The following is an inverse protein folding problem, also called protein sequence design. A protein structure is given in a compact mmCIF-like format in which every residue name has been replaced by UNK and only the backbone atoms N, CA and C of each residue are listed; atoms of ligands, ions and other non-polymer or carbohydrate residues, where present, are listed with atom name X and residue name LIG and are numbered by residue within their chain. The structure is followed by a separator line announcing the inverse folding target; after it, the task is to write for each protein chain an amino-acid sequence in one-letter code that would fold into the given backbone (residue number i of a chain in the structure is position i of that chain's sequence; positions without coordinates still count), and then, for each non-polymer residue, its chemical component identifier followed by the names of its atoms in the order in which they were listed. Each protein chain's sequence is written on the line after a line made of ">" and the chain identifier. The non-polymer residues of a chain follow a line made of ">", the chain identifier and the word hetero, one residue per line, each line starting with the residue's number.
data_IF_999870756728
#
_entry.id   IF_999870756728
#
_cell.length_a   1.000
_cell.length_b   1.000
_cell.length_c   1.000
_cell.angle_alpha   90.00
_cell.angle_beta   90.00
_cell.angle_gamma   90.00
#
_symmetry.space_group_name_H-M   'P 1'
#
loop_
_entity.id
_entity.type
_entity.pdbx_description
1 polymer ?
#
# COMPACT_ATOMS: atom_id res chain seq x y z
N UNK A 1 6.98 3.57 -7.69
CA UNK A 1 7.56 2.06 -7.33
C UNK A 1 7.65 2.59 -5.52
N UNK A 2 6.77 1.39 -4.94
CA UNK A 2 7.74 1.42 -3.23
C UNK A 2 8.09 0.25 -3.16
N UNK A 3 9.26 0.15 -2.13
CA UNK A 3 9.95 -0.75 -1.67
C UNK A 3 9.06 -1.14 -0.39
N UNK A 4 8.52 -2.16 0.23
CA UNK A 4 7.96 -2.77 0.94
C UNK A 4 8.78 -3.58 2.04
N UNK A 5 8.58 -3.00 3.33
CA UNK A 5 9.31 -3.87 4.14
C UNK A 5 8.45 -4.12 5.83
N UNK A 6 7.99 -5.55 5.91
CA UNK A 6 7.03 -5.57 6.86
C UNK A 6 8.21 -6.47 7.85
N UNK A 7 7.97 -6.45 9.08
CA UNK A 7 8.84 -6.68 10.27
C UNK A 7 7.39 -6.97 11.40
N UNK A 8 7.08 -8.52 11.55
CA UNK A 8 6.09 -8.83 12.59
C UNK A 8 7.28 -9.94 13.38
N UNK A 9 7.38 -9.85 15.02
CA UNK A 9 7.29 -8.86 15.70
C UNK A 9 7.89 -7.51 15.11
N UNK A 10 7.68 -6.04 15.19
CA UNK A 10 8.22 -5.02 14.93
C UNK A 10 9.97 -4.95 15.82
N UNK A 11 11.08 -4.78 15.67
CA UNK A 11 12.24 -4.56 16.40
C UNK A 11 12.28 -3.24 16.74
N UNK A 12 13.13 -3.19 18.17
CA UNK A 12 12.83 -1.93 19.20
C UNK A 12 13.94 -0.59 18.32
N UNK A 13 14.77 -1.18 17.70
CA UNK A 13 15.57 -0.56 16.69
C UNK A 13 15.25 -0.13 15.28
N UNK A 14 14.10 -0.31 14.98
CA UNK A 14 13.59 0.08 13.60
C UNK A 14 13.92 0.76 12.95
N UNK A 15 14.26 2.48 13.90
CA UNK A 15 14.48 3.41 13.50
C UNK A 15 16.09 3.14 13.27
N UNK A 16 16.92 2.64 13.64
CA UNK A 16 18.31 2.31 13.15
C UNK A 16 18.44 1.61 12.03
N UNK A 17 17.91 0.63 12.06
CA UNK A 17 17.65 0.00 10.90
C UNK A 17 17.50 0.58 9.34
N UNK A 18 16.49 1.10 9.41
CA UNK A 18 16.16 2.08 8.43
C UNK A 18 16.91 2.70 7.73
N UNK A 19 17.71 4.20 9.29
CA UNK A 19 18.75 5.23 8.89
C UNK A 19 19.85 4.43 8.32
N UNK A 20 20.48 3.22 8.54
CA UNK A 20 21.20 2.46 8.03
C UNK A 20 20.99 1.78 6.58
N UNK A 21 20.02 1.48 6.56
CA UNK A 21 19.31 1.44 4.96
C UNK A 21 19.28 2.20 3.89
N UNK A 22 19.40 3.67 4.94
CA UNK A 22 19.58 5.05 4.11
C UNK A 22 21.30 5.38 3.32
N UNK A 23 21.64 5.26 4.68
CA UNK A 23 23.60 4.88 4.45
C UNK A 23 23.98 4.12 3.34
N UNK A 24 23.36 2.69 3.51
CA UNK A 24 23.81 1.57 2.39
C UNK A 24 23.98 2.52 1.35
N UNK A 25 22.57 2.76 0.67
CA UNK A 25 22.45 3.51 -0.72
C UNK A 25 22.84 4.91 -0.92
N UNK A 26 23.17 5.30 -0.11
CA UNK A 26 24.68 7.01 -0.25
C UNK A 26 23.79 7.95 0.46
N UNK A 27 22.89 7.51 1.39
CA UNK A 27 21.84 9.18 1.52
C UNK A 27 22.44 9.10 3.13
N UNK A 28 23.33 9.76 3.45
CA UNK A 28 24.22 9.86 4.96
C UNK A 28 23.25 10.89 5.96
N UNK A 29 22.50 10.38 6.76
CA UNK A 29 22.02 11.25 7.82
C UNK A 29 22.58 12.04 8.24
N UNK A 30 24.11 12.27 8.53
CA UNK A 30 24.52 13.58 8.60
C UNK A 30 24.57 14.58 7.64
N UNK A 31 24.70 14.49 6.64
CA UNK A 31 24.41 15.59 5.70
C UNK A 31 23.32 15.75 5.00
N UNK A 32 22.06 15.08 5.08
CA UNK A 32 20.88 15.40 5.31
C UNK A 32 20.03 16.09 5.84
N UNK A 33 18.96 16.48 6.07
CA UNK A 33 17.97 16.97 6.91
C UNK A 33 16.74 16.13 7.26
N UNK A 34 17.23 14.84 7.88
CA UNK A 34 16.30 13.83 7.67
C UNK A 34 15.42 14.02 9.24
N UNK A 35 13.97 13.95 8.62
CA UNK A 35 13.01 14.24 10.10
C UNK A 35 11.94 13.30 9.89
N UNK A 36 11.42 12.97 11.45
CA UNK A 36 10.05 11.92 11.76
C UNK A 36 9.06 12.75 11.84
N UNK A 37 8.26 13.12 10.97
CA UNK A 37 7.16 13.92 11.30
C UNK A 37 6.21 12.79 11.56
N UNK A 38 5.30 13.46 12.83
CA UNK A 38 3.70 12.23 13.54
C UNK A 38 3.25 12.20 12.26
N UNK A 39 2.94 11.11 11.78
CA UNK A 39 1.72 10.82 10.80
C UNK A 39 1.04 9.52 11.25
N UNK A 40 -0.52 9.18 11.11
CA UNK A 40 -1.03 7.59 11.42
C UNK A 40 -1.42 7.56 10.15
N UNK A 41 -1.53 6.03 10.02
CA UNK A 41 -1.96 5.86 8.70
C UNK A 41 -2.90 4.99 8.32
N UNK A 42 -3.57 5.13 7.65
CA UNK A 42 -5.17 4.47 7.41
C UNK A 42 -5.31 4.03 6.44
N UNK A 43 -5.87 3.12 5.76
CA UNK A 43 -6.66 2.51 4.67
C UNK A 43 -8.12 1.37 4.73
N UNK A 44 -9.21 2.63 4.89
CA UNK A 44 -10.20 2.45 5.50
C UNK A 44 -10.91 0.86 4.28
N UNK A 45 -10.17 1.19 3.44
CA UNK A 45 -10.83 -0.27 2.32
C UNK A 45 -10.04 -1.55 3.14
N UNK A 46 -9.09 -1.76 3.92
CA UNK A 46 -8.48 -2.66 3.96
C UNK A 46 -8.58 -3.20 5.92
N UNK A 47 -9.43 -1.85 6.24
CA UNK A 47 -10.16 -2.01 7.84
C UNK A 47 -8.65 -1.94 8.26
N UNK A 48 -7.38 -1.24 8.03
CA UNK A 48 -6.09 -1.11 8.58
C UNK A 48 -5.72 -0.21 9.02
N UNK A 49 -4.95 0.54 10.05
CA UNK A 49 -4.72 1.39 10.40
C UNK A 49 -3.27 1.19 11.80
N UNK A 50 -2.07 2.12 11.67
CA UNK A 50 -1.59 2.64 12.87
C UNK A 50 -1.12 3.52 12.56
N UNK A 51 -0.15 3.77 14.26
CA UNK A 51 0.47 4.99 14.33
C UNK A 51 2.26 5.07 13.57
N UNK A 52 2.45 6.11 13.01
CA UNK A 52 3.40 6.10 12.75
C UNK A 52 4.30 7.71 12.21
N UNK A 53 5.36 7.74 11.60
CA UNK A 53 6.06 8.73 10.92
C UNK A 53 5.97 8.83 9.24
N UNK A 54 5.80 10.36 8.71
CA UNK A 54 6.33 10.42 7.51
C UNK A 54 8.03 10.66 7.43
N UNK A 55 8.69 10.41 6.91
CA UNK A 55 10.34 10.70 6.98
C UNK A 55 10.44 11.70 6.04
N UNK A 56 10.69 12.66 6.17
CA UNK A 56 10.87 13.30 5.26
C UNK A 56 12.71 13.66 5.44
N UNK A 57 13.02 13.74 4.35
CA UNK A 57 15.06 13.80 3.45
C UNK A 57 15.05 15.38 2.79
N UNK A 58 15.33 16.29 3.33
CA UNK A 58 15.78 17.57 2.48
C UNK A 58 14.41 18.42 1.76
N UNK A 59 13.49 17.84 3.35
CA UNK A 59 12.15 18.83 2.48
C UNK A 59 11.46 17.88 1.66
N UNK A 60 11.38 16.83 1.30
CA UNK A 60 10.41 15.58 0.42
C UNK A 60 10.50 14.86 1.30
N UNK A 61 9.32 14.04 1.56
CA UNK A 61 8.92 12.79 1.97
C UNK A 61 9.01 11.56 1.34
N UNK A 62 9.92 10.64 1.77
CA UNK A 62 11.08 9.74 1.26
C UNK A 62 10.27 8.25 1.48
N UNK A 63 9.91 8.06 3.28
CA UNK A 63 9.56 7.28 3.49
C UNK A 63 8.10 7.13 4.55
N UNK A 64 7.17 5.86 4.35
CA UNK A 64 6.24 6.30 5.86
C UNK A 64 6.91 5.34 6.30
N UNK A 65 6.56 5.15 7.67
CA UNK A 65 6.94 4.45 8.86
C UNK A 65 5.11 4.38 9.21
N UNK A 66 4.77 2.89 9.41
CA UNK A 66 3.94 2.12 9.88
C UNK A 66 3.75 1.25 11.12
N UNK A 67 3.32 1.61 12.51
CA UNK A 67 3.41 0.32 13.63
C UNK A 67 1.94 0.07 13.45
N UNK A 68 1.33 -1.27 12.91
CA UNK A 68 0.14 -1.25 12.52
C UNK A 68 -0.80 -1.95 13.93
N UNK A 69 -1.50 -0.90 13.96
CA UNK A 69 -2.25 -1.57 15.24
C UNK A 69 -3.84 -2.55 14.75
N UNK A 70 -4.37 -2.10 13.63
CA UNK A 70 -5.27 -3.07 13.23
C UNK A 70 -4.96 -3.49 11.65
N UNK A 71 -5.37 -4.67 11.58
CA UNK A 71 -5.41 -5.40 9.80
C UNK A 71 -6.43 -6.10 9.61
N UNK A 72 -7.36 -5.91 8.50
CA UNK A 72 -8.65 -6.27 8.50
C UNK A 72 -9.73 -6.06 9.65
N UNK A 73 -9.62 -5.20 10.70
CA UNK A 73 -10.43 -4.93 11.65
C UNK A 73 -10.12 -5.72 12.92
N UNK A 74 -8.89 -6.26 12.87
CA UNK A 74 -8.86 -7.30 13.72
C UNK A 74 -7.14 -6.84 14.57
N UNK A 75 -6.94 -7.03 15.70
CA UNK A 75 -5.58 -6.55 16.67
C UNK A 75 -4.71 -6.89 15.93
N UNK A 76 -3.64 -5.80 15.82
CA UNK A 76 -1.93 -6.80 15.40
C UNK A 76 -1.68 -7.30 16.89
N UNK A 77 -1.35 -8.39 16.82
CA UNK A 77 -0.49 -8.62 18.65
C UNK A 77 0.32 -9.46 18.02
N UNK A 78 1.72 -9.59 17.85
CA UNK A 78 2.50 -8.15 18.22
C UNK A 78 2.09 -7.71 17.05
N UNK A 79 2.75 -6.12 17.25
CA UNK A 79 2.32 -4.90 16.41
C UNK A 79 3.31 -5.49 15.49
N UNK A 80 2.86 -5.00 14.30
CA UNK A 80 3.76 -5.07 12.60
C UNK A 80 4.76 -4.23 12.42
N UNK A 81 6.17 -3.74 12.27
CA UNK A 81 6.70 -2.46 11.87
C UNK A 81 6.73 -2.33 10.61
N UNK A 82 6.17 -1.60 9.71
CA UNK A 82 6.40 -1.10 8.14
C UNK A 82 6.98 -0.36 7.97
N UNK A 83 7.71 -0.25 7.05
CA UNK A 83 8.63 0.49 6.10
C UNK A 83 7.95 0.39 4.45
N UNK A 84 7.71 1.95 4.21
CA UNK A 84 7.11 1.73 2.98
C UNK A 84 8.21 2.99 2.02
N UNK A 85 9.05 2.67 1.56
CA UNK A 85 10.55 3.43 0.71
C UNK A 85 9.52 3.81 -0.71
N UNK A 86 9.96 5.50 -0.81
CA UNK A 86 9.50 5.74 -2.32
C UNK A 86 10.45 5.74 -2.81
N UNK A 87 10.85 4.70 -3.95
CA UNK A 87 12.11 4.51 -4.92
C UNK A 87 12.48 5.68 -5.77
N UNK A 88 11.35 6.46 -6.46
CA UNK A 88 11.64 7.95 -7.44
C UNK A 88 12.00 8.76 -6.62
N UNK A 89 11.56 9.04 -5.31
CA UNK A 89 12.26 10.36 -4.86
C UNK A 89 13.07 9.86 -4.03
N UNK A 90 13.62 8.73 -3.43
CA UNK A 90 15.03 8.65 -2.79
C UNK A 90 16.26 8.49 -4.31
N UNK A 91 15.79 7.98 -5.66
CA UNK A 91 16.76 7.67 -6.82
C UNK A 91 16.84 8.99 -7.24
N UNK A 92 15.76 10.06 -6.96
CA UNK A 92 15.98 11.98 -7.80
C UNK A 92 16.98 12.76 -6.63
N UNK A 93 16.83 11.82 -5.54
CA UNK A 93 17.95 12.68 -4.27
C UNK A 93 19.17 12.24 -4.53
N UNK A 94 19.67 10.55 -4.86
CA UNK A 94 20.76 10.01 -4.86
C UNK A 94 21.53 10.28 -5.87
N UNK A 95 20.81 10.65 -7.35
CA UNK A 95 21.24 11.12 -8.92
C UNK A 95 21.04 12.95 -8.77
N UNK A 96 20.62 13.38 -8.02
CA UNK A 96 20.73 14.75 -7.73
C UNK A 96 19.73 15.41 -8.92
N UNK A 97 19.02 14.99 -9.23
CA UNK A 97 17.70 15.35 -10.17
C UNK A 97 16.05 15.71 -9.66
N UNK A 98 16.03 17.05 -10.41
CA UNK A 98 14.28 17.45 -9.89
C UNK A 98 12.92 16.85 -10.42
N UNK A 99 13.14 16.38 -11.47
CA UNK A 99 12.24 15.46 -12.04
C UNK A 99 12.94 14.05 -12.35
N UNK A 100 11.48 13.36 -12.11
CA UNK A 100 11.54 11.71 -12.26
C UNK A 100 12.02 11.26 -12.76
N UNK A 101 11.63 12.07 -14.09
CA UNK A 101 11.76 11.63 -15.93
C UNK A 101 13.21 11.75 -16.53
N UNK A 102 14.03 12.60 -15.52
CA UNK A 102 15.26 12.70 -16.03
C UNK A 102 15.77 11.39 -15.21
N UNK A 103 15.67 10.78 -13.90
CA UNK A 103 16.31 9.50 -13.41
C UNK A 103 16.78 8.43 -14.31
N UNK A 104 18.19 8.53 -14.46
CA UNK A 104 18.68 7.22 -15.14
C UNK A 104 18.43 6.26 -14.36
N UNK A 105 17.38 5.21 -15.28
CA UNK A 105 16.57 3.94 -14.86
C UNK A 105 17.78 2.91 -14.47
N UNK A 106 18.86 2.92 -15.78
CA UNK A 106 19.52 1.96 -15.59
C UNK A 106 21.27 2.05 -15.42
N UNK A 107 21.77 3.05 -15.04
CA UNK A 107 22.77 3.54 -14.73
C UNK A 107 23.69 3.36 -16.47
N UNK A 108 23.05 3.50 -17.30
CA UNK A 108 23.33 2.69 -18.99
C UNK A 108 23.23 3.94 -19.60
N UNK A 109 22.17 5.16 -19.16
CA UNK A 109 21.69 6.05 -19.65
C UNK A 109 19.82 5.98 -20.73
N UNK A 110 19.56 5.32 -19.91
CA UNK A 110 18.35 4.71 -20.04
C UNK A 110 17.49 5.75 -19.26
N UNK A 111 16.63 6.65 -19.67
CA UNK A 111 16.13 7.68 -18.79
C UNK A 111 14.65 7.18 -18.16
N UNK A 112 14.07 7.27 -16.68
CA UNK A 112 13.05 6.90 -16.35
C UNK A 112 11.68 7.59 -17.36
N UNK A 113 11.65 8.54 -18.48
CA UNK A 113 10.87 8.99 -18.73
C UNK A 113 11.12 8.21 -19.93
N UNK A 114 11.93 7.68 -20.74
CA UNK A 114 11.89 7.07 -22.12
C UNK A 114 11.33 5.16 -21.56
N UNK A 115 10.77 5.00 -20.11
CA UNK A 115 10.32 4.14 -19.61
C UNK A 115 8.82 3.81 -19.42
N UNK A 116 8.69 5.16 -18.71
CA UNK A 116 7.26 5.53 -18.20
C UNK A 116 6.62 6.97 -18.77
N UNK A 117 7.08 7.72 -19.29
CA UNK A 117 6.19 8.79 -19.39
C UNK A 117 5.16 8.61 -20.72
N UNK A 118 5.14 7.68 -21.37
CA UNK A 118 4.07 7.11 -22.54
C UNK A 118 3.34 6.49 -21.74
N UNK A 119 3.56 5.93 -20.66
CA UNK A 119 2.60 4.83 -19.85
C UNK A 119 1.91 6.25 -19.43
N UNK A 120 2.55 6.53 -18.45
CA UNK A 120 1.97 8.03 -17.75
C UNK A 120 0.87 8.76 -18.60
N UNK A 121 1.15 9.40 -19.49
CA UNK A 121 0.12 9.68 -20.47
C UNK A 121 -1.07 8.99 -20.47
N UNK A 122 -0.67 7.85 -20.76
CA UNK A 122 -2.04 7.10 -21.84
C UNK A 122 -3.01 6.42 -20.55
N UNK A 123 -1.96 5.96 -19.35
CA UNK A 123 -3.20 5.84 -18.09
C UNK A 123 -3.93 6.57 -17.85
N UNK A 124 -2.80 8.09 -17.41
CA UNK A 124 -3.46 9.51 -17.04
C UNK A 124 -4.99 9.76 -18.09
N UNK A 125 -5.13 9.41 -19.78
CA UNK A 125 -6.04 9.45 -20.27
C UNK A 125 -6.99 8.82 -19.96
N UNK A 126 -6.61 7.56 -19.68
CA UNK A 126 -7.40 6.28 -19.53
C UNK A 126 -8.42 6.73 -18.24
N UNK A 127 -7.61 6.63 -17.63
CA UNK A 127 -8.19 6.55 -16.16
C UNK A 127 -9.33 7.82 -15.56
N UNK A 128 -9.06 8.77 -16.35
CA UNK A 128 -9.66 10.06 -16.44
C UNK A 128 -10.84 10.73 -17.51
N UNK A 129 -10.37 10.41 -18.51
CA UNK A 129 -11.47 10.39 -19.77
C UNK A 129 -11.74 9.39 -20.95
N UNK A 130 -11.08 8.03 -20.97
CA UNK A 130 -11.34 7.17 -21.82
C UNK A 130 -12.27 5.76 -21.17
N UNK A 131 -12.12 5.73 -20.24
CA UNK A 131 -12.39 4.39 -18.41
C UNK A 131 -14.35 4.33 -18.77
N UNK A 132 -15.26 3.29 -19.76
CA UNK A 132 -16.03 2.97 -19.34
C UNK A 132 -16.13 2.73 -18.45
N UNK A 133 -17.23 3.58 -17.91
CA UNK A 133 -17.54 3.32 -16.46
C UNK A 133 -19.04 2.62 -16.04
N UNK A 134 -19.48 2.39 -17.33
CA UNK A 134 -20.94 0.98 -17.12
C UNK A 134 -20.30 -0.41 -17.54
N UNK A 135 -19.08 -0.58 -17.60
CA UNK A 135 -18.20 -1.37 -17.71
C UNK A 135 -17.65 -1.64 -16.09
N UNK A 136 -17.01 -0.60 -15.82
CA UNK A 136 -16.33 -0.74 -14.27
C UNK A 136 -17.34 -0.67 -13.29
N UNK A 137 -18.77 -0.51 -13.61
CA UNK A 137 -19.53 -0.75 -12.30
C UNK A 137 -19.90 -2.27 -12.24
N UNK A 138 -20.27 -2.82 -13.74
CA UNK A 138 -20.25 -3.78 -13.62
C UNK A 138 -19.23 -4.78 -13.44
N UNK A 139 -18.40 -4.88 -13.24
CA UNK A 139 -17.01 -5.30 -12.95
C UNK A 139 -16.54 -5.44 -11.60
N UNK A 140 -16.79 -4.31 -11.25
CA UNK A 140 -17.26 -4.30 -9.44
C UNK A 140 -17.87 -4.97 -8.97
N UNK A 141 -19.33 -5.01 -9.23
CA UNK A 141 -20.30 -5.77 -8.80
C UNK A 141 -19.81 -7.61 -9.28
N UNK A 142 -19.27 -7.45 -10.81
CA UNK A 142 -18.50 -9.14 -10.33
C UNK A 142 -17.38 -9.55 -9.63
N UNK A 143 -16.71 -8.73 -9.37
CA UNK A 143 -15.74 -8.87 -8.23
C UNK A 143 -15.77 -9.00 -6.96
N UNK A 144 -17.19 -8.29 -6.57
CA UNK A 144 -17.60 -8.65 -5.14
C UNK A 144 -18.06 -9.93 -4.91
N UNK A 145 -19.14 -10.35 -6.08
CA UNK A 145 -20.16 -11.47 -6.32
C UNK A 145 -19.34 -12.79 -5.86
N UNK A 146 -18.13 -12.60 -6.77
CA UNK A 146 -16.98 -13.66 -7.02
C UNK A 146 -15.97 -13.31 -5.63
N UNK A 147 -15.57 -12.80 -4.94
CA UNK A 147 -15.18 -12.24 -3.60
C UNK A 147 -16.04 -13.18 -2.73
N UNK A 148 -17.26 -13.38 -2.72
CA UNK A 148 -18.36 -13.49 -1.61
C UNK A 148 -18.34 -15.62 -2.11
N UNK A 149 -18.26 -15.99 -3.42
CA UNK A 149 -18.23 -17.09 -3.76
C UNK A 149 -16.98 -17.83 -3.20
N UNK A 150 -16.12 -17.12 -3.23
CA UNK A 150 -14.65 -17.58 -2.84
C UNK A 150 -14.71 -17.88 -0.97
N UNK A 151 -15.21 -16.69 -0.49
CA UNK A 151 -15.13 -16.47 1.33
C UNK A 151 -16.41 -18.36 1.29
N UNK A 152 -17.38 -18.08 0.75
CA UNK A 152 -18.71 -19.22 1.20
C UNK A 152 -17.92 -20.35 0.93
N UNK A 153 -16.86 -20.67 0.16
CA UNK A 153 -15.86 -22.08 -0.31
C UNK A 153 -14.61 -21.90 0.49
N UNK A 154 -14.45 -21.18 1.22
CA UNK A 154 -13.51 -21.01 2.21
C UNK A 154 -11.78 -21.07 1.53
N UNK A 155 -11.81 -20.19 0.40
CA UNK A 155 -10.73 -19.94 -0.38
C UNK A 155 -10.04 -18.49 -0.24
N UNK A 156 -10.09 -18.49 0.79
CA UNK A 156 -9.69 -16.45 1.35
C UNK A 156 -8.61 -15.88 0.27
N UNK A 157 -7.62 -16.72 0.10
CA UNK A 157 -6.60 -16.24 -0.71
C UNK A 157 -7.30 -15.72 -2.29
N UNK A 158 -8.11 -16.14 -2.81
CA UNK A 158 -8.75 -15.75 -3.74
C UNK A 158 -9.72 -14.91 -3.27
N UNK A 159 -10.59 -14.61 -2.57
CA UNK A 159 -11.18 -14.29 -2.01
C UNK A 159 -10.33 -12.40 -1.89
N UNK A 160 -9.36 -12.63 -1.06
CA UNK A 160 -8.33 -11.27 -1.17
C UNK A 160 -8.33 -10.67 -2.19
N UNK A 161 -7.85 -11.85 -3.21
CA UNK A 161 -8.03 -11.30 -4.90
C UNK A 161 -8.51 -10.16 -5.58
N UNK A 162 -9.85 -10.94 -5.69
CA UNK A 162 -11.01 -10.09 -5.58
C UNK A 162 -11.42 -9.18 -5.10
N UNK A 163 -11.06 -8.94 -3.84
CA UNK A 163 -11.53 -7.22 -2.74
C UNK A 163 -10.50 -6.62 -3.04
N UNK A 164 -9.00 -6.53 -3.71
CA UNK A 164 -7.95 -6.19 -4.28
C UNK A 164 -8.10 -5.68 -5.78
N UNK A 165 -9.14 -6.47 -6.73
CA UNK A 165 -9.78 -5.85 -7.81
C UNK A 165 -10.63 -5.12 -7.37
N UNK A 166 -11.77 -5.45 -6.63
CA UNK A 166 -12.34 -4.44 -6.08
C UNK A 166 -12.14 -3.13 -6.09
N UNK A 167 -10.91 -3.22 -5.12
CA UNK A 167 -10.13 -1.42 -4.45
C UNK A 167 -10.18 -0.87 -5.95
N UNK A 168 -9.49 -1.72 -6.88
CA UNK A 168 -8.90 -0.89 -7.87
C UNK A 168 -9.92 -0.56 -8.77
N UNK A 169 -11.19 -1.12 -9.29
CA UNK A 169 -12.28 -0.95 -9.94
C UNK A 169 -12.81 0.18 -9.28
N UNK A 170 -13.06 0.40 -8.32
CA UNK A 170 -13.04 1.31 -7.54
C UNK A 170 -12.58 2.95 -7.46
N UNK A 171 -10.90 2.99 -7.46
CA UNK A 171 -10.04 3.55 -7.77
C UNK A 171 -10.52 4.02 -9.09
N UNK A 172 -10.72 3.73 -10.15
CA UNK A 172 -10.99 3.95 -11.61
C UNK A 172 -12.30 4.79 -11.55
N UNK A 173 -13.12 3.87 -11.37
CA UNK A 173 -14.26 4.67 -11.05
C UNK A 173 -14.39 6.31 -10.17
N UNK A 174 -13.58 6.33 -9.47
CA UNK A 174 -13.23 7.38 -8.46
C UNK A 174 -12.51 8.98 -9.54
N UNK A 175 -11.36 7.80 -10.26
CA UNK A 175 -11.00 9.15 -11.01
C UNK A 175 -11.46 9.51 -12.28
N UNK A 176 -12.38 8.52 -12.51
CA UNK A 176 -13.30 9.05 -13.71
C UNK A 176 -14.38 9.94 -13.40
N UNK A 177 -14.16 10.31 -11.95
CA UNK A 177 -15.26 11.23 -10.99
C UNK A 177 -17.51 11.02 -11.11
N UNK A 178 -17.44 9.61 -11.33
CA UNK A 178 -18.83 9.03 -11.49
C UNK A 178 -18.85 8.81 -9.93
N UNK A 179 -18.15 8.66 -9.12
CA UNK A 179 -18.71 8.36 -7.73
C UNK A 179 -18.96 9.83 -6.83
N UNK A 180 -20.21 9.83 -6.64
CA UNK A 180 -20.44 11.17 -5.23
C UNK A 180 -19.77 11.18 -3.99
N UNK A 181 -19.69 12.10 -3.86
CA UNK A 181 -18.55 11.85 -1.83
C UNK A 181 -19.73 10.88 -0.93
N UNK A 182 -20.89 11.07 -1.14
CA UNK A 182 -22.15 10.41 -0.44
C UNK A 182 -21.76 8.62 -0.66
N UNK A 183 -21.69 8.11 -1.75
CA UNK A 183 -21.35 6.76 -2.45
C UNK A 183 -19.93 6.42 -2.36
N UNK A 184 -18.94 7.24 -2.52
CA UNK A 184 -17.78 6.77 -2.23
C UNK A 184 -17.55 5.88 -0.57
N UNK A 185 -18.23 6.64 0.76
CA UNK A 185 -17.83 6.22 1.63
C UNK A 185 -18.86 4.39 1.78
N UNK A 186 -20.33 4.36 0.54
CA UNK A 186 -20.76 3.28 0.80
C UNK A 186 -19.97 2.29 -0.19
N UNK A 187 -19.39 2.83 -0.84
CA UNK A 187 -17.95 1.48 -2.12
C UNK A 187 -16.92 1.35 -1.09
N UNK A 188 -16.38 2.00 -0.27
CA UNK A 188 -15.22 2.11 0.55
C UNK A 188 -15.54 0.91 1.75
N UNK A 189 -16.90 1.47 2.24
CA UNK A 189 -17.38 -0.12 3.49
C UNK A 189 -17.68 -1.17 2.77
N UNK A 190 -17.91 -1.67 1.25
CA UNK A 190 -18.02 -2.61 0.76
C UNK A 190 -17.01 -3.60 0.15
N UNK A 191 -15.66 -2.36 -0.28
CA UNK A 191 -14.37 -3.08 0.03
C UNK A 191 -13.42 -3.35 1.20
N UNK A 192 -14.05 -3.03 1.86
CA UNK A 192 -13.66 -3.21 3.26
C UNK A 192 -14.11 -4.39 3.73
N UNK A 193 -15.72 -4.67 3.66
CA UNK A 193 -15.98 -6.15 4.35
C UNK A 193 -15.75 -7.03 3.29
N UNK A 194 -15.21 -6.37 2.15
CA UNK A 194 -14.44 -8.37 1.43
C UNK A 194 -13.52 -8.28 2.15
N UNK A 195 -12.54 -7.02 2.37
CA UNK A 195 -11.19 -6.95 2.39
C UNK A 195 -10.80 -8.08 3.81
N UNK A 196 -12.21 -7.35 5.35
CA UNK A 196 -12.11 -8.42 6.84
C UNK A 196 -12.44 -9.82 5.92
N UNK A 197 -13.65 -9.94 5.51
CA UNK A 197 -13.94 -11.34 5.28
C UNK A 197 -12.52 -12.03 4.91
N UNK A 198 -12.39 -11.58 4.21
CA UNK A 198 -11.18 -12.18 3.50
C UNK A 198 -10.04 -12.54 4.44
N UNK A 199 -9.68 -11.54 5.63
CA UNK A 199 -8.70 -12.30 6.59
C UNK A 199 -9.18 -12.36 7.73
N UNK A 200 -10.35 -12.53 8.01
CA UNK A 200 -11.40 -13.20 9.11
C UNK A 200 -11.36 -15.00 8.77
N UNK A 201 -11.48 -15.48 7.43
CA UNK A 201 -11.55 -17.05 7.33
C UNK A 201 -9.46 -17.77 6.75
N UNK A 202 -8.79 -16.10 6.64
CA UNK A 202 -7.90 -17.02 6.42
C UNK A 202 -7.35 -16.87 8.14
N UNK A 203 -7.56 -16.10 9.05
CA UNK A 203 -7.10 -16.22 10.64
C UNK A 203 -7.71 -17.02 11.13
N UNK A 204 -9.07 -17.75 10.77
CA UNK A 204 -9.21 -18.94 11.07
C UNK A 204 -8.70 -20.36 10.50
N UNK A 205 -8.81 -20.56 9.21
CA UNK A 205 -7.84 -21.46 8.69
C UNK A 205 -6.33 -21.52 9.37
N UNK A 206 -5.52 -20.87 9.97
CA UNK A 206 -4.25 -20.69 9.94
C UNK A 206 -4.41 -20.24 11.45
N UNK A 207 -5.48 -20.39 12.17
CA UNK A 207 -5.33 -19.97 13.51
C UNK A 207 -4.20 -21.24 14.66
N UNK A 208 -4.80 -22.84 14.33
CA UNK A 208 -3.94 -23.98 14.72
C UNK A 208 -2.28 -23.63 14.34
N UNK A 209 -1.95 -23.03 13.25
CA UNK A 209 -0.77 -23.61 13.19
C UNK A 209 0.12 -22.42 13.94
N UNK A 210 -1.01 -20.95 14.10
CA UNK A 210 0.11 -20.02 14.98
C UNK A 210 -0.36 -20.43 16.09
N UNK A 211 -1.32 -20.75 16.54
CA UNK A 211 -1.19 -20.83 18.11
C UNK A 211 -0.01 -22.29 18.67
N UNK A 212 0.31 -23.04 17.82
CA UNK A 212 1.84 -23.75 17.54
C UNK A 212 2.94 -22.60 17.65
N UNK A 213 2.70 -22.16 16.89
CA UNK A 213 4.70 -21.94 16.31
C UNK A 213 4.71 -20.26 16.90
N UNK A 214 3.54 -19.38 17.51
CA UNK A 214 3.53 -18.23 18.04
C UNK A 214 2.58 -18.22 19.21
N UNK A 215 3.05 -18.99 20.40
CA UNK A 215 1.59 -19.07 21.35
C UNK A 215 1.89 -17.84 22.17
N UNK A 216 1.84 -16.68 21.97
CA UNK A 216 2.50 -15.62 22.60
C UNK A 216 1.36 -14.33 21.76
N UNK A 217 1.38 -15.06 20.00
CA UNK A 217 0.42 -13.79 19.43
C UNK A 217 -0.89 -14.05 19.86
N UNK A 218 -1.39 -13.12 19.14
CA UNK A 218 -3.30 -12.97 19.39
C UNK A 218 -3.65 -12.13 17.93
N UNK A 219 -4.67 -12.80 17.31
CA UNK A 219 -5.83 -11.80 16.68
C UNK A 219 -6.41 -10.91 17.12
#
# INVERSE_FOLDING_TARGET
>A
YQYQVILKPSPPDIQDLYLESLAVIGIDPLKHDIRFVEDDWESPTLGAWGLGWEVWCDGMEVTQFTYFQQMGGFDCKPVAGELTYGLERLAMYIQGVDNVYDLDFNGRGVTYGQVFLENEKQMSKWNFEVADTAALFDLFAKAEAECRNALENQVPIAAYEQAVEASHIFNLLQARGVISVQERASYMGRVRDLARGACENYAEAMAPQWADKYPEWSL
#
